data_IF_245304612468
#
_entry.id   IF_245304612468
#
_cell.length_a   1.000
_cell.length_b   1.000
_cell.length_c   1.000
_cell.angle_alpha   90.00
_cell.angle_beta   90.00
_cell.angle_gamma   90.00
#
_symmetry.space_group_name_H-M   'P 1'
#
loop_
_entity.id
_entity.type
_entity.pdbx_description
1 polymer ?
#
# COMPACT_ATOMS: atom_id res chain seq x y z
N UNK A 1 17.02 7.61 -30.02
CA UNK A 1 17.72 8.31 -29.17
C UNK A 1 16.82 8.99 -27.94
N UNK A 2 16.96 9.22 -26.62
CA UNK A 2 15.86 9.20 -26.00
C UNK A 2 15.14 10.51 -26.19
N UNK A 3 13.74 10.66 -25.99
CA UNK A 3 12.70 11.61 -26.02
C UNK A 3 12.92 12.96 -25.48
N UNK A 4 13.63 12.80 -24.03
CA UNK A 4 13.85 13.77 -23.35
C UNK A 4 15.20 13.62 -22.61
N UNK A 5 16.46 13.70 -22.37
CA UNK A 5 17.99 13.81 -22.01
C UNK A 5 17.61 14.18 -20.79
N UNK A 6 16.57 15.30 -20.53
CA UNK A 6 16.76 16.27 -19.24
C UNK A 6 15.79 15.83 -17.95
N UNK A 7 14.56 14.43 -18.33
CA UNK A 7 14.79 13.52 -17.46
C UNK A 7 15.30 13.27 -16.19
N UNK A 8 16.46 13.39 -16.52
CA UNK A 8 17.53 12.39 -16.04
C UNK A 8 18.80 13.60 -15.46
N UNK A 9 18.08 15.04 -15.67
CA UNK A 9 19.03 15.93 -15.12
C UNK A 9 19.38 16.13 -13.72
N UNK A 10 20.40 17.40 -12.97
CA UNK A 10 19.88 16.81 -12.03
C UNK A 10 19.94 18.40 -11.62
N UNK A 11 19.10 18.69 -10.93
CA UNK A 11 18.57 20.29 -10.01
C UNK A 11 19.78 20.56 -9.21
N UNK A 12 20.12 22.56 -9.97
CA UNK A 12 21.68 22.85 -8.75
C UNK A 12 20.84 23.56 -7.33
N UNK A 13 21.59 22.98 -6.95
CA UNK A 13 21.68 23.00 -5.24
C UNK A 13 20.37 21.74 -4.07
N UNK A 14 20.28 21.31 -5.10
CA UNK A 14 19.01 20.44 -4.48
C UNK A 14 20.35 19.22 -3.26
N UNK A 15 19.14 19.23 -2.45
CA UNK A 15 20.31 18.35 -0.83
C UNK A 15 19.37 17.49 -0.81
N UNK A 16 20.30 16.29 -0.68
CA UNK A 16 19.64 14.76 -0.21
C UNK A 16 18.97 15.05 1.11
N UNK A 17 17.36 14.65 1.09
CA UNK A 17 17.12 14.37 2.42
C UNK A 17 17.22 13.00 3.21
N UNK A 18 18.32 12.03 2.72
CA UNK A 18 18.53 11.22 3.45
C UNK A 18 19.11 9.96 2.39
N UNK A 19 19.78 9.09 3.33
CA UNK A 19 20.39 7.65 2.27
C UNK A 19 19.07 7.11 1.86
N UNK A 20 19.31 6.47 0.94
CA UNK A 20 18.64 5.15 -0.34
C UNK A 20 18.39 4.17 0.95
N UNK A 21 17.23 3.37 0.73
CA UNK A 21 17.12 2.11 1.49
C UNK A 21 16.86 1.05 0.35
N UNK A 22 17.35 -0.43 0.27
CA UNK A 22 16.67 -1.49 -0.04
C UNK A 22 16.25 -2.63 0.99
N UNK A 23 14.87 -2.86 0.54
CA UNK A 23 14.21 -3.95 1.01
C UNK A 23 13.73 -5.17 0.24
N UNK A 24 13.74 -6.41 0.98
CA UNK A 24 13.39 -7.36 0.42
C UNK A 24 11.43 -7.61 1.20
N UNK A 25 10.58 -7.09 0.49
CA UNK A 25 9.41 -6.94 1.14
C UNK A 25 9.03 -8.12 2.06
N UNK A 26 9.12 -9.62 1.29
CA UNK A 26 8.95 -10.83 2.32
C UNK A 26 9.88 -11.23 3.52
N UNK A 27 10.67 -10.08 3.56
CA UNK A 27 11.68 -10.57 4.48
C UNK A 27 11.08 -9.10 5.81
N UNK A 28 10.08 -8.60 5.57
CA UNK A 28 9.04 -8.55 6.51
C UNK A 28 8.20 -9.54 7.59
N UNK A 29 8.05 -9.29 8.66
CA UNK A 29 7.22 -10.46 9.67
C UNK A 29 5.47 -10.16 8.47
N UNK A 30 4.98 -11.04 8.43
CA UNK A 30 3.67 -10.62 8.29
C UNK A 30 2.78 -10.11 9.67
N UNK A 31 1.95 -9.06 9.39
CA UNK A 31 0.85 -9.12 10.58
C UNK A 31 -0.31 -9.59 9.74
N UNK A 32 -0.94 -10.55 10.49
CA UNK A 32 -2.46 -11.32 10.28
C UNK A 32 -3.25 -10.31 10.70
N UNK A 33 -4.29 -9.60 9.68
CA UNK A 33 -4.91 -8.44 10.28
C UNK A 33 -6.75 -9.96 10.94
N UNK A 34 -6.97 -10.71 9.81
CA UNK A 34 -7.77 -11.43 9.41
C UNK A 34 -7.74 -12.96 8.93
N UNK A 35 -8.48 -14.20 9.53
CA UNK A 35 -7.74 -15.02 8.82
C UNK A 35 -7.55 -15.18 7.34
N UNK A 36 -6.23 -15.47 7.23
CA UNK A 36 -5.87 -15.34 5.67
C UNK A 36 -6.14 -14.26 4.65
N UNK A 37 -6.22 -13.07 5.71
CA UNK A 37 -5.11 -11.49 5.50
C UNK A 37 -4.17 -11.20 5.96
N UNK A 38 -2.84 -10.67 5.06
CA UNK A 38 -1.71 -10.77 6.19
C UNK A 38 -1.32 -9.54 5.41
N UNK A 39 -0.48 -8.44 6.12
CA UNK A 39 0.02 -7.44 6.06
C UNK A 39 1.62 -7.12 5.50
N UNK A 40 2.38 -6.45 5.02
CA UNK A 40 3.66 -6.76 5.29
C UNK A 40 4.45 -5.24 4.59
N UNK A 41 4.40 -4.25 5.86
CA UNK A 41 4.72 -3.25 5.29
C UNK A 41 5.41 -2.81 4.98
N UNK A 42 6.46 -1.61 4.65
CA UNK A 42 7.52 -0.65 4.22
C UNK A 42 7.09 0.33 3.86
N UNK A 43 7.86 1.01 5.24
CA UNK A 43 7.28 2.40 5.49
C UNK A 43 8.66 3.37 5.22
N UNK A 44 8.25 4.37 4.11
CA UNK A 44 8.79 5.42 3.59
C UNK A 44 8.68 7.29 4.54
N UNK A 45 9.03 8.20 4.12
CA UNK A 45 9.11 9.08 5.16
C UNK A 45 7.54 9.58 4.44
N UNK A 46 7.16 9.86 3.66
CA UNK A 46 5.78 10.51 2.75
C UNK A 46 4.89 9.49 2.22
N UNK A 47 5.25 8.13 2.31
CA UNK A 47 4.60 7.09 1.89
C UNK A 47 4.99 5.89 2.39
N UNK A 48 4.21 4.96 2.15
CA UNK A 48 3.90 3.09 2.89
C UNK A 48 3.69 2.98 1.79
N UNK A 49 4.50 1.38 1.70
CA UNK A 49 4.19 0.28 0.65
C UNK A 49 3.54 -0.80 1.39
N UNK A 50 2.57 -1.81 1.46
CA UNK A 50 1.99 -2.50 1.69
C UNK A 50 1.73 -3.97 0.77
N UNK A 51 2.80 -4.94 1.27
CA UNK A 51 2.14 -6.02 0.62
C UNK A 51 1.03 -6.78 1.05
N UNK A 52 0.26 -6.83 0.64
CA UNK A 52 -1.24 -7.49 1.18
C UNK A 52 -1.19 -9.39 -0.08
N UNK A 53 -1.61 -10.23 0.80
CA UNK A 53 -1.35 -11.62 0.92
C UNK A 53 -2.91 -11.73 1.01
N UNK A 54 -3.56 -12.46 0.08
CA UNK A 54 -5.05 -13.03 0.84
C UNK A 54 -4.64 -14.56 0.28
N UNK A 55 -5.40 -15.05 1.08
CA UNK A 55 -5.71 -16.49 0.66
C UNK A 55 -7.35 -16.68 0.06
N UNK A 56 -7.70 -17.85 -0.47
CA UNK A 56 -8.61 -17.86 -1.12
C UNK A 56 -9.87 -17.83 -0.30
N UNK A 57 -11.38 -17.25 -0.47
CA UNK A 57 -12.59 -16.79 0.25
C UNK A 57 -12.27 -16.00 1.21
N UNK A 58 -11.63 -15.27 1.26
CA UNK A 58 -11.54 -14.20 2.25
C UNK A 58 -11.99 -12.45 1.90
N UNK A 59 -12.48 -11.84 2.77
CA UNK A 59 -13.08 -10.71 2.85
C UNK A 59 -12.46 -9.57 3.17
N UNK A 60 -11.65 -8.15 2.56
CA UNK A 60 -11.37 -7.50 3.27
C UNK A 60 -12.87 -6.25 3.24
N UNK A 61 -13.21 -6.21 4.47
CA UNK A 61 -14.61 -5.52 4.39
C UNK A 61 -14.39 -4.04 3.69
N UNK A 62 -15.70 -3.64 3.52
CA UNK A 62 -15.09 -1.57 3.18
C UNK A 62 -15.54 -0.73 3.89
N UNK A 63 -13.91 -0.51 3.59
CA UNK A 63 -13.71 0.84 4.79
C UNK A 63 -13.27 2.04 3.67
N UNK A 64 -12.87 2.96 4.37
CA UNK A 64 -12.63 4.24 3.89
C UNK A 64 -11.30 5.13 4.97
N UNK A 65 -10.54 6.05 4.49
CA UNK A 65 -9.43 6.72 4.83
C UNK A 65 -8.61 7.71 4.18
N UNK A 66 -8.21 8.61 4.94
CA UNK A 66 -7.57 10.29 4.66
C UNK A 66 -6.77 10.22 3.25
N UNK A 67 -5.70 9.08 3.86
CA UNK A 67 -4.62 8.37 2.63
C UNK A 67 -5.26 8.22 1.31
N UNK A 68 -4.50 8.74 0.33
CA UNK A 68 -4.93 8.41 -0.94
C UNK A 68 -4.12 7.14 -1.22
N UNK A 69 -4.70 6.23 -1.99
CA UNK A 69 -4.03 4.66 -2.19
C UNK A 69 -4.03 4.27 -3.57
N UNK A 70 -3.03 4.21 -4.16
CA UNK A 70 -2.86 2.83 -5.59
C UNK A 70 -2.90 1.50 -4.61
N UNK A 71 -3.54 0.31 -5.16
CA UNK A 71 -3.58 -0.74 -5.45
C UNK A 71 -3.23 -1.73 -7.01
N UNK A 72 -2.29 -2.32 -6.84
CA UNK A 72 -1.66 -2.77 -8.09
C UNK A 72 -1.68 -4.78 -7.18
N UNK A 73 -2.70 -5.52 -8.76
CA UNK A 73 -2.33 -6.51 -8.46
C UNK A 73 -0.97 -7.16 -9.26
N UNK A 74 -0.25 -7.58 -8.18
CA UNK A 74 1.59 -8.61 -8.43
C UNK A 74 1.02 -9.74 -8.62
N UNK A 75 -0.08 -10.75 -8.04
CA UNK A 75 -0.29 -12.01 -8.50
C UNK A 75 -1.74 -12.11 -8.19
N UNK A 76 -2.17 -13.16 -9.10
CA UNK A 76 -3.61 -13.58 -9.15
C UNK A 76 -4.79 -12.48 -9.46
N UNK A 77 -5.63 -12.30 -8.34
CA UNK A 77 -6.41 -11.77 -8.63
C UNK A 77 -7.99 -11.50 -7.61
N UNK A 78 -8.48 -10.01 -7.17
CA UNK A 78 -9.55 -10.51 -6.69
C UNK A 78 -10.75 -9.53 -7.10
N UNK A 79 -12.08 -9.54 -6.24
CA UNK A 79 -12.97 -8.61 -6.38
C UNK A 79 -12.92 -7.20 -6.33
N UNK A 80 -12.79 -6.13 -6.19
CA UNK A 80 -12.58 -4.97 -6.24
C UNK A 80 -14.06 -4.30 -6.21
N UNK A 81 -14.05 -3.75 -4.77
CA UNK A 81 -15.22 -2.41 -4.83
C UNK A 81 -14.26 -1.23 -4.39
N UNK A 82 -14.98 -0.37 -5.53
CA UNK A 82 -14.43 1.17 -5.28
C UNK A 82 -15.55 2.31 -5.21
N UNK A 83 -15.90 2.83 -4.67
CA UNK A 83 -17.09 3.98 -4.67
C UNK A 83 -18.37 3.32 -5.29
N UNK A 84 -18.70 2.12 -4.42
CA UNK A 84 -19.69 1.36 -4.89
C UNK A 84 -19.77 0.52 -6.20
N UNK A 85 -18.06 0.92 -7.11
CA UNK A 85 -18.50 -0.26 -8.21
C UNK A 85 -17.66 -1.33 -8.36
N UNK A 86 -18.15 -2.49 -8.65
CA UNK A 86 -17.45 -3.57 -8.35
C UNK A 86 -16.25 -4.20 -9.35
N UNK A 87 -15.06 -4.90 -9.38
CA UNK A 87 -14.69 -4.96 -10.91
C UNK A 87 -13.83 -6.47 -10.13
N UNK A 88 -13.59 -7.72 -10.96
CA UNK A 88 -12.49 -7.96 -10.69
C UNK A 88 -11.24 -7.99 -11.68
N UNK A 89 -9.89 -7.51 -10.63
CA UNK A 89 -8.93 -7.37 -11.13
C UNK A 89 -8.37 -8.31 -10.95
N UNK A 90 -7.28 -8.27 -12.00
CA UNK A 90 -6.15 -9.10 -12.51
C UNK A 90 -4.84 -8.40 -12.17
N UNK A 91 -4.17 -9.52 -12.09
CA UNK A 91 -1.99 -9.10 -12.34
C UNK A 91 -1.55 -7.65 -13.26
N UNK A 92 -1.29 -6.97 -13.09
CA UNK A 92 -1.30 -5.86 -13.54
C UNK A 92 -1.93 -4.63 -13.72
N UNK A 93 -3.14 -5.32 -13.10
CA UNK A 93 -4.07 -4.51 -13.28
C UNK A 93 -4.17 -3.01 -11.83
N UNK A 94 -4.75 -1.78 -12.01
CA UNK A 94 -4.45 -0.85 -10.73
C UNK A 94 -6.15 -0.32 -9.99
N UNK A 95 -6.49 0.10 -8.92
CA UNK A 95 -7.37 0.18 -8.53
C UNK A 95 -6.69 2.11 -7.86
N UNK A 96 -6.74 3.24 -8.56
CA UNK A 96 -6.72 4.43 -8.14
C UNK A 96 -7.39 4.86 -7.30
N UNK A 97 -7.66 4.57 -5.72
CA UNK A 97 -8.60 5.25 -4.55
C UNK A 97 -8.27 6.69 -3.43
N UNK A 98 -9.00 7.63 -4.26
CA UNK A 98 -8.70 8.85 -3.37
C UNK A 98 -9.51 8.76 -2.06
N UNK A 99 -8.78 10.33 -1.72
CA UNK A 99 -9.36 10.23 0.41
C UNK A 99 -10.55 10.11 0.43
N UNK A 100 -10.94 9.16 1.44
CA UNK A 100 -12.25 8.99 1.84
C UNK A 100 -13.02 8.32 0.78
N UNK A 101 -13.17 7.37 -0.08
CA UNK A 101 -13.45 6.34 -1.18
C UNK A 101 -13.85 5.73 -0.54
N UNK A 102 -15.39 4.69 0.00
CA UNK A 102 -15.44 3.75 0.15
C UNK A 102 -14.84 2.60 -0.68
N UNK A 103 -13.98 1.62 -0.24
CA UNK A 103 -13.57 0.59 -1.33
C UNK A 103 -13.49 -0.66 0.07
N UNK A 104 -13.24 -1.95 -0.94
CA UNK A 104 -13.08 -3.32 0.17
C UNK A 104 -12.62 -4.31 -0.97
N UNK A 105 -12.28 -5.69 -0.74
CA UNK A 105 -11.49 -6.77 -1.91
C UNK A 105 -12.52 -7.75 -1.09
N UNK A 106 -12.42 -8.76 -2.20
CA UNK A 106 -12.77 -10.38 -1.61
C UNK A 106 -12.10 -10.96 -2.90
N UNK A 107 -10.96 -12.41 -2.12
CA UNK A 107 -11.12 -13.66 -2.80
C UNK A 107 -12.28 -14.43 -2.95
N UNK A 108 -12.06 -14.93 -4.06
CA UNK A 108 -12.87 -16.45 -4.14
C UNK A 108 -12.07 -17.66 -4.37
N UNK A 109 -11.66 -18.42 -5.44
CA UNK A 109 -11.43 -19.58 -5.86
C UNK A 109 -9.46 -19.53 -5.50
N UNK A 110 -8.97 -18.16 -5.76
CA UNK A 110 -7.78 -18.30 -5.81
C UNK A 110 -7.25 -16.76 -4.93
N UNK A 111 -5.70 -17.17 -4.53
CA UNK A 111 -5.19 -16.40 -3.33
C UNK A 111 -4.77 -15.16 -4.56
N UNK A 112 -4.91 -13.71 -3.81
CA UNK A 112 -3.89 -12.79 -4.31
C UNK A 112 -2.87 -12.21 -3.30
N UNK A 113 -2.09 -11.63 -4.19
CA UNK A 113 -0.97 -10.80 -4.01
C UNK A 113 -1.23 -9.22 -4.73
N UNK A 114 -1.38 -8.36 -4.09
CA UNK A 114 -1.33 -6.62 -3.80
C UNK A 114 -0.41 -6.51 -3.54
N UNK A 115 -0.11 -5.08 -4.09
CA UNK A 115 0.63 -3.61 -3.38
C UNK A 115 0.10 -2.78 -3.34
N UNK A 116 -0.33 -2.11 -2.27
CA UNK A 116 -0.81 -0.97 -2.00
C UNK A 116 0.33 0.24 -1.62
N UNK A 117 -0.27 1.59 -2.42
CA UNK A 117 0.91 2.23 -1.73
C UNK A 117 0.12 3.38 -1.12
N UNK A 118 0.41 4.17 -0.37
CA UNK A 118 -0.31 5.37 0.61
C UNK A 118 0.91 5.98 0.70
N UNK A 119 -0.10 7.83 0.46
CA UNK A 119 0.34 8.83 0.86
C UNK A 119 -0.53 9.66 1.36
N UNK A 120 -0.12 9.76 2.96
CA UNK A 120 1.00 9.74 3.44
C UNK A 120 0.88 8.59 4.15
N UNK A 121 1.56 7.80 4.79
CA UNK A 121 1.55 6.81 5.52
C UNK A 121 0.28 6.28 5.89
N UNK A 122 -0.03 4.90 5.48
CA UNK A 122 -1.38 4.80 6.44
C UNK A 122 -1.78 4.51 8.02
N UNK A 123 -2.16 5.92 8.30
CA UNK A 123 -2.38 6.15 10.19
C UNK A 123 -2.99 4.99 10.89
N UNK A 124 -4.07 4.29 10.37
CA UNK A 124 -4.26 2.66 10.68
C UNK A 124 -3.38 1.61 11.17
N UNK A 125 -2.62 1.48 9.73
CA UNK A 125 -1.98 0.59 9.66
C UNK A 125 -0.33 1.04 10.68
N UNK A 126 -0.10 2.46 10.97
CA UNK A 126 0.80 2.36 11.30
C UNK A 126 0.23 2.56 13.23
N UNK A 127 -0.52 2.44 13.58
CA UNK A 127 -1.01 1.94 14.79
C UNK A 127 -0.65 0.23 14.85
N UNK A 128 -1.25 -0.67 14.35
CA UNK A 128 -0.61 -1.77 13.89
C UNK A 128 0.54 -1.95 13.80
N UNK A 129 1.30 -1.62 13.72
CA UNK A 129 2.87 -1.58 13.92
C UNK A 129 3.32 -1.02 15.08
N UNK A 130 2.22 -0.11 15.76
CA UNK A 130 3.15 0.03 17.22
C UNK A 130 3.89 1.40 17.02
N UNK A 131 3.76 2.29 15.48
CA UNK A 131 4.26 3.85 15.80
C UNK A 131 3.75 4.51 15.90
N UNK A 132 2.37 4.64 16.34
CA UNK A 132 1.83 6.07 16.79
C UNK A 132 1.83 6.21 18.63
N UNK A 133 2.25 7.13 18.87
CA UNK A 133 2.21 7.15 20.66
C UNK A 133 0.91 7.61 20.92
N UNK A 134 0.67 8.19 22.45
CA UNK A 134 -0.96 8.44 22.66
C UNK A 134 -1.17 9.42 22.10
N UNK A 135 0.16 10.58 21.57
CA UNK A 135 -0.12 12.24 21.30
C UNK A 135 -0.56 11.63 20.09
N UNK A 136 -0.72 10.72 19.18
CA UNK A 136 -1.09 10.38 17.94
C UNK A 136 0.21 10.95 17.19
N UNK A 137 1.73 10.89 17.64
CA UNK A 137 2.97 10.99 17.05
C UNK A 137 3.28 9.97 16.20
N UNK A 138 3.88 9.55 15.22
CA UNK A 138 4.82 8.70 15.11
C UNK A 138 6.19 8.40 16.01
N UNK A 139 6.00 7.51 16.60
CA UNK A 139 7.50 7.51 17.42
C UNK A 139 9.09 6.80 17.04
N UNK A 140 8.58 6.52 15.54
CA UNK A 140 10.10 6.39 14.64
C UNK A 140 10.53 7.36 13.99
N UNK A 141 10.01 8.52 14.65
CA UNK A 141 10.86 10.07 14.40
C UNK A 141 11.01 10.50 15.36
N UNK A 142 12.57 11.64 15.71
CA UNK A 142 12.61 12.87 16.40
C UNK A 142 11.78 13.62 16.34
#
# INVERSE_FOLDING_TARGET
MSKDARYFAQEDGATPAGEGSFFKWDDQDPIEILPGLRFQPILGDRLMANFVSFEPNVVAPVHWHDEEQMSIVIHGEFEFEVGGQKKLVKRGEAILIPPNVPHGARTYDSTCLELDIFNPPRHGLLELMGLIGPDGRRTDRD
#
